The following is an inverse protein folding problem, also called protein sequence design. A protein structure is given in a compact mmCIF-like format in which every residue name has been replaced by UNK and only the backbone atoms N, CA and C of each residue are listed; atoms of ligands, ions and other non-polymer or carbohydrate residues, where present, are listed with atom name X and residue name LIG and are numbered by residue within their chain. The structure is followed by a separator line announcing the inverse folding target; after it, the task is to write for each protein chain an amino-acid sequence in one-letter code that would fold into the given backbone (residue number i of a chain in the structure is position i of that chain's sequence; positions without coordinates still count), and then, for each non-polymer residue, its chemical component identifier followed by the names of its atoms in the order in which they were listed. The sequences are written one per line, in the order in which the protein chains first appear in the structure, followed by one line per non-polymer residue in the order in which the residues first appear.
data_IF_854290582609
#
_entry.id   IF_854290582609
#
_cell.length_a   1.000
_cell.length_b   1.000
_cell.length_c   1.000
_cell.angle_alpha   90.00
_cell.angle_beta   90.00
_cell.angle_gamma   90.00
#
_symmetry.space_group_name_H-M   'P 1'
#
loop_
_entity.id
_entity.type
_entity.pdbx_description
1 polymer ?
#
# COMPACT_ATOMS: atom_id res chain seq x y z
N UNK A 1 -25.67 3.56 15.13
CA UNK A 1 -24.30 3.72 15.18
C UNK A 1 -23.52 4.39 13.66
N UNK A 2 -23.04 5.25 13.61
CA UNK A 2 -22.97 6.23 11.57
C UNK A 2 -21.70 5.52 11.27
N UNK A 3 -21.47 4.59 10.25
CA UNK A 3 -20.58 4.30 9.71
C UNK A 3 -19.98 4.18 8.36
N UNK A 4 -19.06 5.09 7.84
CA UNK A 4 -18.70 5.60 6.82
C UNK A 4 -17.35 4.93 6.29
N UNK A 5 -17.56 4.59 5.16
CA UNK A 5 -16.33 4.17 4.14
C UNK A 5 -15.58 4.49 3.23
N UNK A 6 -14.37 5.40 3.45
CA UNK A 6 -13.74 6.46 2.36
C UNK A 6 -12.31 5.91 1.55
N UNK A 7 -13.57 5.84 0.30
CA UNK A 7 -12.49 5.47 -1.37
C UNK A 7 -11.77 6.23 -1.30
N UNK A 8 -10.33 4.82 -1.58
CA UNK A 8 -9.14 6.13 -2.15
C UNK A 8 -9.30 6.75 -3.44
N UNK A 9 -8.50 7.71 -3.74
CA UNK A 9 -8.06 8.57 -4.98
C UNK A 9 -7.75 7.33 -5.85
N UNK A 10 -8.28 7.35 -7.13
CA UNK A 10 -7.68 6.60 -8.43
C UNK A 10 -6.34 6.68 -9.19
N UNK A 11 -5.54 7.77 -8.64
CA UNK A 11 -4.01 7.84 -8.70
C UNK A 11 -3.21 7.09 -8.06
N UNK A 12 -3.99 6.17 -7.00
CA UNK A 12 -2.93 4.96 -6.02
C UNK A 12 -3.07 3.78 -6.53
N UNK A 13 -4.61 3.79 -7.56
CA UNK A 13 -4.26 1.94 -8.17
C UNK A 13 -5.50 2.13 -9.92
N UNK A 14 -4.74 3.36 -10.77
CA UNK A 14 -5.04 3.78 -11.68
C UNK A 14 -5.64 2.04 -12.63
N UNK A 15 -5.39 0.87 -12.09
CA UNK A 15 -5.72 -0.07 -13.21
C UNK A 15 -6.49 -0.86 -11.84
N UNK A 16 -6.93 -0.68 -11.15
CA UNK A 16 -8.00 -1.62 -9.96
C UNK A 16 -8.77 -0.51 -9.42
N UNK A 17 -9.09 0.46 -10.10
CA UNK A 17 -10.05 1.04 -9.59
C UNK A 17 -11.37 0.78 -9.26
N UNK A 18 -12.45 -0.88 -10.46
CA UNK A 18 -13.41 -0.91 -9.73
C UNK A 18 -12.99 -2.28 -8.79
N UNK A 19 -12.20 -3.18 -8.61
CA UNK A 19 -12.00 -4.12 -7.71
C UNK A 19 -11.73 -3.06 -6.48
N UNK A 20 -11.09 -2.06 -6.38
CA UNK A 20 -11.11 -1.35 -5.22
C UNK A 20 -12.30 -0.98 -4.21
N UNK A 21 -13.20 -0.59 -5.42
CA UNK A 21 -15.05 0.05 -4.94
C UNK A 21 -15.01 -1.63 -4.57
N UNK A 22 -14.99 -2.41 -5.35
CA UNK A 22 -15.97 -3.62 -4.88
C UNK A 22 -15.68 -4.15 -3.20
N UNK A 23 -14.40 -4.15 -2.92
CA UNK A 23 -14.20 -4.69 -2.27
C UNK A 23 -14.03 -3.44 -0.48
N UNK A 24 -14.25 -2.40 -1.26
CA UNK A 24 -14.70 -1.59 -0.22
C UNK A 24 -16.39 -1.78 0.33
N UNK A 25 -17.35 -1.52 -1.06
CA UNK A 25 -18.72 -1.85 -1.12
C UNK A 25 -18.97 -3.15 -0.46
N UNK A 26 -18.03 -3.95 -0.52
CA UNK A 26 -18.38 -5.51 -0.11
C UNK A 26 -18.37 -5.97 1.53
N UNK A 27 -17.38 -4.95 2.22
CA UNK A 27 -17.48 -4.56 3.31
C UNK A 27 -18.10 -3.25 4.10
N UNK A 28 -18.53 -2.32 3.19
CA UNK A 28 -19.43 -1.37 3.71
C UNK A 28 -21.04 -1.73 3.60
N UNK A 29 -21.35 -2.58 2.99
CA UNK A 29 -22.70 -2.56 2.48
C UNK A 29 -23.16 -3.79 3.67
N UNK A 30 -22.97 -4.75 4.78
CA UNK A 30 -23.39 -5.42 5.40
C UNK A 30 -23.42 -4.19 6.81
N UNK A 31 -22.30 -3.14 6.77
CA UNK A 31 -22.83 -1.94 7.94
C UNK A 31 -23.39 -0.71 7.88
N UNK A 32 -24.18 -1.04 6.68
CA UNK A 32 -25.06 0.26 6.14
C UNK A 32 -24.17 1.75 5.64
N UNK A 33 -22.84 1.16 5.43
CA UNK A 33 -22.08 2.52 5.56
C UNK A 33 -21.63 3.11 4.49
N UNK A 34 -21.89 4.78 3.98
CA UNK A 34 -21.79 5.31 3.34
C UNK A 34 -20.42 5.20 2.38
N UNK A 35 -20.46 5.22 1.60
CA UNK A 35 -19.10 5.48 0.84
C UNK A 35 -18.83 6.29 0.22
N UNK A 36 -17.78 6.80 0.42
CA UNK A 36 -17.63 8.56 0.35
C UNK A 36 -16.08 8.42 -0.93
N UNK A 37 -16.09 9.28 -1.70
CA UNK A 37 -14.69 9.40 -2.63
C UNK A 37 -13.85 10.39 -1.71
N UNK A 38 -12.53 10.27 -0.97
CA UNK A 38 -11.28 10.27 0.29
C UNK A 38 -11.41 12.07 -0.76
N UNK A 39 -11.45 12.43 -2.02
CA UNK A 39 -11.89 14.05 -2.53
C UNK A 39 -12.85 14.54 -2.39
N UNK A 40 -13.87 14.05 -1.86
CA UNK A 40 -15.34 14.18 -1.32
C UNK A 40 -15.61 14.61 0.14
N UNK A 41 -14.69 13.85 1.04
CA UNK A 41 -14.56 13.84 2.43
C UNK A 41 -14.30 15.20 3.05
N UNK A 42 -15.54 15.56 3.86
CA UNK A 42 -15.90 16.87 4.68
C UNK A 42 -15.40 16.44 6.39
N UNK A 43 -14.84 17.26 6.68
CA UNK A 43 -15.37 17.41 8.28
C UNK A 43 -16.38 16.68 9.20
N UNK A 44 -17.78 17.32 8.80
CA UNK A 44 -19.05 16.78 9.36
C UNK A 44 -18.88 15.73 9.01
N UNK A 45 -18.65 14.76 7.79
CA UNK A 45 -18.60 12.98 7.63
C UNK A 45 -18.24 12.09 8.89
N UNK A 46 -16.94 12.78 9.21
CA UNK A 46 -16.19 12.05 10.10
C UNK A 46 -16.57 12.79 11.66
N UNK A 47 -16.98 13.97 11.97
CA UNK A 47 -17.66 14.30 12.39
C UNK A 47 -19.06 13.36 13.18
N UNK A 48 -19.56 13.08 12.57
CA UNK A 48 -21.09 12.23 12.67
C UNK A 48 -20.36 10.69 12.86
N UNK A 49 -19.57 10.27 11.79
CA UNK A 49 -19.16 9.05 11.93
C UNK A 49 -18.80 8.30 13.32
N UNK A 50 -19.50 6.81 14.10
CA UNK A 50 -18.91 6.29 14.97
C UNK A 50 -17.52 5.56 14.38
N UNK A 51 -17.92 4.54 13.46
CA UNK A 51 -17.11 3.69 12.23
C UNK A 51 -16.04 4.37 11.20
N UNK A 52 -15.03 4.46 10.77
CA UNK A 52 -14.83 4.61 9.70
C UNK A 52 -13.83 3.79 8.98
N UNK A 53 -13.86 2.93 7.90
CA UNK A 53 -13.60 1.60 6.87
C UNK A 53 -12.53 2.97 6.19
N UNK A 54 -11.30 2.80 6.30
CA UNK A 54 -10.76 3.98 5.83
C UNK A 54 -9.61 2.88 4.32
N UNK A 55 -9.71 3.21 3.29
CA UNK A 55 -9.22 3.04 2.14
C UNK A 55 -8.02 4.34 1.72
N UNK A 56 -8.69 5.70 2.21
CA UNK A 56 -8.09 7.15 2.08
C UNK A 56 -6.73 7.19 2.24
N UNK A 57 -5.70 7.66 1.45
CA UNK A 57 -4.53 7.69 1.86
C UNK A 57 -3.87 8.96 0.97
N UNK A 58 -4.69 9.66 0.68
CA UNK A 58 -3.86 11.49 0.64
C UNK A 58 -3.04 11.70 2.19
N UNK A 59 -2.37 12.52 1.81
CA UNK A 59 -1.75 13.48 3.15
C UNK A 59 -3.03 14.03 4.09
N UNK A 60 -4.13 14.91 3.21
CA UNK A 60 -4.92 15.32 3.69
C UNK A 60 -6.15 14.99 4.64
N UNK A 61 -7.04 13.86 3.64
CA UNK A 61 -7.62 12.80 4.45
C UNK A 61 -6.77 12.19 5.95
N UNK A 62 -5.90 11.92 5.49
CA UNK A 62 -4.82 10.64 6.67
C UNK A 62 -5.09 12.12 7.97
N UNK A 63 -4.81 13.59 7.56
CA UNK A 63 -4.20 14.42 8.66
C UNK A 63 -6.15 14.75 8.93
N UNK A 64 -7.12 14.56 8.43
CA UNK A 64 -8.45 14.79 8.84
C UNK A 64 -8.67 13.93 9.82
N UNK A 65 -8.50 12.40 9.06
CA UNK A 65 -8.97 11.28 10.28
C UNK A 65 -8.50 11.47 11.35
N UNK A 66 -7.32 11.85 11.57
CA UNK A 66 -6.27 11.75 12.68
C UNK A 66 -7.09 13.00 14.16
N UNK A 67 -7.79 14.26 13.58
CA UNK A 67 -8.37 14.90 14.19
C UNK A 67 -9.43 14.36 14.64
N UNK A 68 -10.22 13.24 14.48
CA UNK A 68 -11.30 12.79 15.09
C UNK A 68 -11.15 11.14 15.58
N UNK A 69 -10.37 10.88 15.11
CA UNK A 69 -9.84 9.43 15.16
C UNK A 69 -9.99 9.07 16.62
N UNK A 70 -9.28 9.91 17.98
CA UNK A 70 -9.64 9.74 19.25
C UNK A 70 -10.23 8.50 19.89
N UNK A 71 -11.58 8.95 19.37
CA UNK A 71 -12.71 8.60 19.53
C UNK A 71 -13.75 7.49 18.78
N UNK A 72 -12.93 7.19 17.93
CA UNK A 72 -13.74 6.55 16.82
C UNK A 72 -12.86 4.90 16.84
N UNK A 73 -13.42 4.33 15.79
CA UNK A 73 -13.00 3.17 15.58
C UNK A 73 -12.69 3.42 14.21
N UNK A 74 -11.04 3.38 14.01
CA UNK A 74 -10.67 3.66 12.75
C UNK A 74 -10.11 2.33 12.14
N UNK A 75 -10.95 1.18 10.90
CA UNK A 75 -10.28 -0.18 10.55
C UNK A 75 -9.00 0.96 9.68
N UNK A 76 -7.98 -0.03 9.35
CA UNK A 76 -7.03 0.91 8.61
C UNK A 76 -6.69 1.89 8.99
N UNK A 77 -5.74 2.01 9.96
CA UNK A 77 -5.67 3.80 10.86
C UNK A 77 -4.50 4.42 10.14
N UNK A 78 -4.47 5.72 10.60
CA UNK A 78 -3.72 6.64 9.28
C UNK A 78 -2.47 6.14 9.87
N UNK A 79 -1.82 5.59 10.89
CA UNK A 79 -0.59 5.32 11.09
C UNK A 79 0.11 3.83 9.98
N UNK A 80 -0.72 2.69 10.11
CA UNK A 80 -0.91 1.73 9.32
C UNK A 80 -0.71 2.52 7.94
N UNK A 81 -1.64 2.97 7.48
CA UNK A 81 -1.41 4.00 5.57
C UNK A 81 -0.28 4.06 5.94
N UNK A 82 0.86 5.24 6.72
CA UNK A 82 1.74 5.64 6.13
C UNK A 82 2.95 4.55 6.40
N UNK A 83 2.82 3.55 7.09
CA UNK A 83 4.09 2.75 7.85
C UNK A 83 3.72 1.56 6.21
N UNK A 84 3.18 1.93 5.32
CA UNK A 84 2.81 1.20 4.17
C UNK A 84 3.72 1.84 3.35
N UNK A 85 4.36 2.94 3.24
CA UNK A 85 5.05 3.89 2.41
C UNK A 85 6.77 2.07 2.39
N UNK A 86 6.94 2.42 0.95
CA UNK A 86 8.02 1.08 0.79
C UNK A 86 9.43 1.44 1.23
N UNK A 87 9.86 2.74 1.79
CA UNK A 87 10.87 2.99 2.60
C UNK A 87 11.00 2.78 4.12
N UNK A 88 9.62 3.32 4.50
CA UNK A 88 9.32 3.50 5.97
C UNK A 88 9.08 1.86 6.33
N UNK A 89 8.05 1.29 5.70
CA UNK A 89 8.01 -0.37 5.80
C UNK A 89 9.65 -0.83 5.81
N UNK A 90 10.63 -1.27 4.77
CA UNK A 90 11.73 -1.83 4.59
C UNK A 90 12.27 -1.17 5.96
N UNK A 91 12.45 -0.14 6.61
CA UNK A 91 12.96 0.34 8.45
C UNK A 91 12.38 -0.18 8.95
N UNK A 92 11.03 -0.49 9.28
CA UNK A 92 10.40 -0.97 9.99
C UNK A 92 10.83 -2.41 10.33
N UNK A 93 10.71 -3.17 9.10
CA UNK A 93 10.74 -4.55 9.68
C UNK A 93 12.29 -4.82 9.53
N UNK A 94 13.36 -3.90 8.88
CA UNK A 94 15.04 -3.96 9.42
C UNK A 94 14.70 -3.85 10.93
N UNK A 95 14.43 -2.60 11.70
CA UNK A 95 14.36 -2.28 13.01
C UNK A 95 13.92 -3.84 13.93
N UNK A 96 13.10 -4.46 13.51
CA UNK A 96 12.42 -5.55 14.14
C UNK A 96 13.22 -6.67 13.49
N UNK A 97 14.17 -6.69 12.91
CA UNK A 97 14.62 -7.99 12.54
C UNK A 97 14.03 -9.54 11.73
N UNK A 98 13.29 -8.81 10.96
CA UNK A 98 12.31 -9.37 9.97
C UNK A 98 13.41 -9.54 8.69
N UNK A 99 13.53 -10.55 8.23
CA UNK A 99 14.21 -10.85 6.97
C UNK A 99 13.72 -10.19 5.77
N UNK A 100 14.93 -9.15 5.55
CA UNK A 100 14.73 -8.59 3.87
C UNK A 100 15.57 -8.39 2.87
N UNK A 101 15.15 -8.32 1.84
CA UNK A 101 16.69 -8.84 1.05
C UNK A 101 17.61 -7.89 1.03
N UNK A 102 18.78 -8.23 1.03
CA UNK A 102 20.14 -7.25 1.44
C UNK A 102 20.00 -6.18 0.08
N UNK A 103 20.70 -5.30 0.68
CA UNK A 103 20.88 -3.66 -0.62
C UNK A 103 22.39 -4.23 -1.42
N UNK A 104 23.00 -5.46 -1.13
CA UNK A 104 23.91 -5.87 -1.71
C UNK A 104 24.22 -7.04 -2.36
N UNK A 105 24.23 -7.18 -3.67
CA UNK A 105 24.50 -9.13 -4.27
C UNK A 105 24.60 -8.76 -5.61
N UNK A 106 25.03 -9.78 -6.38
CA UNK A 106 25.25 -10.60 -7.45
C UNK A 106 24.68 -10.83 -8.34
N UNK A 107 23.28 -10.73 -8.30
CA UNK A 107 22.50 -11.46 -9.01
C UNK A 107 21.68 -10.14 -9.77
N UNK A 108 22.12 -9.02 -9.71
CA UNK A 108 20.93 -7.96 -9.78
C UNK A 108 20.49 -7.32 -8.48
N UNK A 109 19.56 -5.95 -8.95
CA UNK A 109 19.11 -5.19 -7.84
C UNK A 109 17.77 -5.11 -8.82
N UNK A 110 16.71 -4.86 -7.08
CA UNK A 110 15.60 -4.06 -7.57
C UNK A 110 15.27 -2.78 -7.14
N UNK A 111 15.88 -1.67 -7.96
CA UNK A 111 15.19 -0.33 -7.50
C UNK A 111 13.87 0.05 -7.65
N UNK A 112 13.14 0.54 -6.36
CA UNK A 112 11.87 0.22 -6.27
C UNK A 112 11.39 1.94 -5.93
N UNK A 113 10.18 2.51 -6.24
CA UNK A 113 9.92 3.87 -5.51
C UNK A 113 9.84 3.76 -4.16
N UNK A 114 10.14 4.68 -2.96
CA UNK A 114 10.37 4.47 -1.78
C UNK A 114 9.15 5.17 -1.18
N UNK A 115 9.02 6.42 -1.33
CA UNK A 115 7.33 7.65 -0.97
C UNK A 115 6.39 7.01 -1.17
N UNK A 116 6.07 5.87 -1.99
CA UNK A 116 4.62 5.97 -2.49
C UNK A 116 4.46 4.40 -2.92
N UNK A 117 2.84 3.80 -3.33
CA UNK A 117 3.08 2.23 -4.22
C UNK A 117 3.18 2.56 -5.70
N UNK A 118 3.47 1.74 -6.27
CA UNK A 118 4.29 1.94 -7.78
C UNK A 118 2.69 2.46 -7.92
N UNK A 119 2.70 3.28 -8.95
CA UNK A 119 2.14 3.86 -9.95
C UNK A 119 2.03 3.76 -11.59
N UNK A 120 3.33 3.69 -11.84
CA UNK A 120 3.76 2.49 -13.07
C UNK A 120 4.38 2.00 -13.45
N UNK A 121 4.19 1.10 -13.79
CA UNK A 121 5.44 -0.16 -14.30
C UNK A 121 7.40 -0.03 -14.13
N UNK A 122 7.21 1.65 -14.72
CA UNK A 122 8.63 1.73 -14.38
C UNK A 122 8.97 2.43 -13.21
N UNK A 123 8.21 2.61 -11.97
CA UNK A 123 8.17 2.74 -10.41
C UNK A 123 9.12 1.03 -9.52
N UNK A 124 9.18 0.81 -10.09
CA UNK A 124 10.20 -1.04 -9.55
C UNK A 124 10.49 -1.35 -11.46
N UNK A 125 12.31 -1.28 -11.11
CA UNK A 125 13.32 -1.88 -12.21
C UNK A 125 13.93 -2.60 -12.31
N UNK A 126 13.87 -3.75 -12.96
CA UNK A 126 15.03 -5.05 -12.33
C UNK A 126 16.27 -4.39 -12.97
N UNK A 127 17.60 -4.39 -12.25
CA UNK A 127 19.05 -3.85 -12.78
C UNK A 127 19.73 -5.05 -12.70
N UNK A 128 20.29 -5.56 -13.62
CA UNK A 128 21.36 -6.44 -13.65
C UNK A 128 22.74 -6.55 -12.93
N UNK A 129 23.11 -5.37 -13.24
CA UNK A 129 24.14 -4.62 -11.97
C UNK A 129 24.46 -3.44 -11.90
N UNK A 130 25.12 -3.04 -11.12
CA UNK A 130 25.60 -1.16 -10.70
C UNK A 130 25.25 -0.28 -11.37
N UNK A 131 25.75 -0.44 -12.99
CA UNK A 131 25.63 0.47 -13.76
C UNK A 131 24.62 1.08 -14.42
N UNK A 132 23.39 -0.38 -14.63
CA UNK A 132 22.07 -0.37 -15.03
C UNK A 132 21.27 0.26 -13.68
N UNK A 133 21.62 -0.57 -12.41
CA UNK A 133 21.05 0.52 -11.27
C UNK A 133 21.41 1.71 -11.15
N UNK A 134 22.60 2.66 -11.21
CA UNK A 134 23.15 3.87 -11.24
C UNK A 134 22.09 4.70 -12.79
N UNK A 135 21.98 3.81 -13.98
CA UNK A 135 21.35 4.86 -14.92
C UNK A 135 19.78 4.73 -14.54
N UNK A 136 19.09 3.60 -13.69
CA UNK A 136 17.59 3.92 -13.10
C UNK A 136 17.80 4.84 -12.39
N UNK A 137 18.38 4.76 -11.48
CA UNK A 137 18.38 6.00 -9.91
C UNK A 137 18.07 7.11 -10.62
N UNK A 138 19.28 7.63 -11.91
CA UNK A 138 18.83 9.29 -12.67
C UNK A 138 17.90 8.83 -13.37
N UNK A 139 17.29 8.27 -14.12
CA UNK A 139 15.73 8.02 -14.87
C UNK A 139 14.83 8.61 -13.42
N UNK A 140 14.85 7.65 -12.57
CA UNK A 140 13.92 8.01 -11.19
C UNK A 140 14.32 9.09 -10.87
N UNK A 141 15.10 9.91 -10.70
CA UNK A 141 15.72 11.46 -10.04
C UNK A 141 14.98 12.40 -11.02
N UNK A 142 15.38 12.66 -12.27
CA UNK A 142 14.53 13.28 -13.46
C UNK A 142 12.90 13.57 -13.15
N UNK A 143 12.31 12.19 -13.28
CA UNK A 143 10.92 12.24 -12.88
C UNK A 143 10.31 12.39 -11.48
N UNK A 144 11.17 13.21 -10.71
CA UNK A 144 10.84 14.00 -9.40
C UNK A 144 11.10 12.72 -8.37
N UNK A 145 11.29 11.57 -8.14
CA UNK A 145 11.39 10.46 -7.72
C UNK A 145 13.08 10.21 -6.80
N UNK A 146 12.81 10.82 -5.82
CA UNK A 146 14.14 10.75 -4.58
C UNK A 146 14.40 9.74 -3.46
N UNK A 147 13.26 9.67 -3.34
CA UNK A 147 12.73 8.24 -2.31
C UNK A 147 12.97 6.81 -3.27
N UNK A 148 14.01 6.26 -2.56
CA UNK A 148 14.07 4.69 -3.42
C UNK A 148 14.36 3.98 -2.36
N UNK A 149 13.89 2.79 -2.93
CA UNK A 149 14.54 1.34 -1.90
C UNK A 149 15.56 0.69 -2.79
N UNK A 150 16.29 0.46 -2.58
CA UNK A 150 17.38 -0.85 -3.45
C UNK A 150 17.59 -2.03 -2.48
N UNK A 151 16.79 -3.29 -3.39
CA UNK A 151 17.06 -4.60 -2.57
C UNK A 151 18.04 -5.38 -4.07
N UNK A 152 18.62 -5.95 -3.48
CA UNK A 152 19.27 -6.98 -4.21
C UNK A 152 18.10 -8.61 -5.06
N UNK A 153 18.58 -8.82 -6.23
CA UNK A 153 17.49 -9.79 -6.86
C UNK A 153 17.83 -11.43 -5.66
N UNK A 154 16.76 -11.76 -4.99
CA UNK A 154 17.35 -13.25 -4.35
C UNK A 154 16.19 -14.06 -5.11
N UNK A 155 16.80 -15.37 -5.72
CA UNK A 155 16.15 -16.32 -6.23
C UNK A 155 15.33 -16.92 -5.26
N UNK A 156 13.88 -17.60 -5.71
CA UNK A 156 13.18 -18.49 -4.77
C UNK A 156 11.86 -18.06 -5.42
N UNK A 157 10.57 -18.76 -5.16
CA UNK A 157 9.27 -18.86 -5.57
C UNK A 157 9.28 -17.41 -4.40
N UNK A 158 8.21 -16.73 -5.47
CA UNK A 158 7.07 -16.20 -5.03
C UNK A 158 5.83 -16.47 -4.59
N UNK A 159 5.87 -16.20 -2.98
CA UNK A 159 4.80 -16.35 -2.11
C UNK A 159 4.36 -15.23 -1.87
N UNK A 160 2.53 -14.66 -1.70
CA UNK A 160 2.01 -13.77 -1.07
C UNK A 160 1.05 -14.82 -0.31
N UNK A 161 1.36 -13.56 0.91
CA UNK A 161 0.44 -14.29 1.78
C UNK A 161 -0.82 -13.18 2.31
N UNK A 162 -1.81 -12.83 2.85
CA UNK A 162 -3.31 -12.33 3.40
C UNK A 162 -3.25 -13.02 4.78
N UNK A 163 -3.44 -11.93 5.98
CA UNK A 163 -3.91 -11.79 7.37
C UNK A 163 -4.68 -11.10 7.31
N UNK A 164 -5.69 -11.09 8.81
CA UNK A 164 -6.38 -10.24 9.00
C UNK A 164 -5.63 -10.42 10.54
N UNK A 165 -5.32 -9.15 11.63
CA UNK A 165 -4.97 -9.39 12.84
C UNK A 165 -6.17 -9.46 13.43
N UNK A 166 -5.87 -10.41 14.91
CA UNK A 166 -6.45 -10.80 16.09
C UNK A 166 -7.93 -11.61 15.10
N UNK A 167 -7.08 -12.81 13.77
CA UNK A 167 -8.22 -13.70 13.47
C UNK A 167 -7.43 -14.52 13.07
N UNK A 168 -8.28 -16.14 12.81
CA UNK A 168 -8.22 -16.88 12.17
C UNK A 168 -7.98 -16.89 10.51
N UNK A 169 -7.69 -15.47 10.11
CA UNK A 169 -7.82 -15.64 8.64
C UNK A 169 -6.16 -15.37 8.26
N UNK A 170 -5.71 -16.54 7.37
CA UNK A 170 -4.60 -16.65 6.87
C UNK A 170 -4.76 -17.40 5.77
N UNK A 171 -3.92 -16.83 4.25
CA UNK A 171 -4.48 -17.53 3.17
C UNK A 171 -2.73 -16.92 2.30
N UNK A 172 -2.30 -18.14 1.67
CA UNK A 172 -1.16 -17.85 0.86
C UNK A 172 -1.30 -18.23 -0.60
N UNK A 173 -0.77 -17.63 -1.50
CA UNK A 173 -0.66 -18.62 -2.55
C UNK A 173 0.52 -17.97 -3.71
N UNK A 174 0.95 -18.77 -4.17
CA UNK A 174 2.21 -18.78 -5.69
C UNK A 174 1.42 -17.71 -6.52
N UNK A 175 1.74 -16.71 -7.42
CA UNK A 175 1.49 -15.90 -8.54
C UNK A 175 2.10 -16.93 -9.21
N UNK A 176 0.95 -17.44 -10.05
CA UNK A 176 1.60 -18.28 -11.78
C UNK A 176 1.92 -16.60 -12.67
N UNK A 177 2.64 -17.12 -13.66
CA UNK A 177 3.05 -16.37 -14.79
C UNK A 177 2.25 -15.77 -15.38
N UNK A 178 0.94 -16.42 -15.45
CA UNK A 178 -0.22 -15.44 -16.42
C UNK A 178 -0.86 -14.78 -15.29
N UNK A 179 -0.70 -14.33 -14.30
CA UNK A 179 -1.08 -13.51 -13.10
C UNK A 179 -2.95 -13.59 -13.02
N UNK A 180 -3.48 -14.90 -13.70
CA UNK A 180 -4.70 -15.16 -13.18
C UNK A 180 -5.30 -16.11 -11.95
N UNK A 181 -4.15 -16.83 -11.87
CA UNK A 181 -4.66 -17.94 -10.85
C UNK A 181 -3.88 -17.32 -9.49
N UNK A 182 -4.78 -16.92 -8.15
CA UNK A 182 -4.52 -16.50 -7.63
C UNK A 182 -4.12 -17.08 -6.41
N UNK A 183 -4.61 -18.41 -6.46
CA UNK A 183 -4.80 -19.24 -5.23
C UNK A 183 -4.66 -20.91 -5.57
N UNK A 184 -3.69 -21.36 -5.00
CA UNK A 184 -3.45 -22.96 -4.69
C UNK A 184 -3.89 -23.80 -3.83
#
# INVERSE_FOLDING_TARGET
MQTIAIQRDTRFSPHSVEKDYDILAAVAQPLNAKIIAENNLKAHHLAEANVILNMGRLPHTLQMIEKYAAQKCVVNPTNGIRNCQRSLITKLMRNANIPIPPQEGNKGYWLKRGDEAAQSENDIIYCANKKQLQQAKTAFSKRGITNTVVQAHVEGDLVKFYGVNNTHFFRYYYPTDDGITKFA
#
